data_IF_265437402485
#
_entry.id   IF_265437402485
#
_cell.length_a   1.000
_cell.length_b   1.000
_cell.length_c   1.000
_cell.angle_alpha   90.00
_cell.angle_beta   90.00
_cell.angle_gamma   90.00
#
_symmetry.space_group_name_H-M   'P 1'
#
loop_
_entity.id
_entity.type
_entity.pdbx_description
1 polymer ?
#
# COMPACT_ATOMS: atom_id res chain seq x y z
N UNK A 1 4.67 4.73 13.07
CA UNK A 1 3.80 4.36 14.60
C UNK A 1 4.44 5.43 15.13
N UNK A 2 2.83 6.47 15.33
CA UNK A 2 3.30 7.53 16.38
C UNK A 2 2.41 7.05 18.04
N UNK A 3 2.82 7.30 19.19
CA UNK A 3 2.01 7.60 20.53
C UNK A 3 1.68 5.51 20.21
N UNK A 4 2.33 4.74 20.61
CA UNK A 4 2.06 3.44 21.28
C UNK A 4 1.37 3.41 22.60
N UNK A 5 1.21 4.54 23.69
CA UNK A 5 0.80 4.43 25.03
C UNK A 5 -0.97 4.40 24.99
N UNK A 6 -1.84 4.13 26.01
CA UNK A 6 -2.54 4.51 25.91
C UNK A 6 -3.43 5.73 25.34
N UNK A 7 -2.75 6.80 25.70
CA UNK A 7 -3.43 8.35 24.27
C UNK A 7 -3.43 7.91 22.93
N UNK A 8 -2.76 7.27 22.59
CA UNK A 8 -3.12 6.91 20.95
C UNK A 8 -4.53 5.92 20.83
N UNK A 9 -5.10 4.94 21.99
CA UNK A 9 -5.84 4.26 21.90
C UNK A 9 -6.82 4.81 20.96
N UNK A 10 -7.76 3.56 20.35
CA UNK A 10 -8.71 3.91 19.16
C UNK A 10 -10.02 2.93 19.71
N UNK A 11 -11.54 3.37 19.20
CA UNK A 11 -11.41 4.37 18.59
C UNK A 11 -11.16 5.87 18.78
N UNK A 12 -10.81 6.99 18.70
CA UNK A 12 -10.92 8.35 19.33
C UNK A 12 -12.14 9.16 18.50
N UNK A 13 -12.23 9.95 19.88
CA UNK A 13 -13.47 11.04 19.48
C UNK A 13 -12.86 12.42 19.11
N UNK A 14 -13.40 13.06 18.40
CA UNK A 14 -13.52 14.93 18.43
C UNK A 14 -13.51 15.17 19.61
N UNK A 15 -13.19 16.40 19.54
CA UNK A 15 -13.24 17.10 21.39
C UNK A 15 -14.67 17.90 21.08
N UNK A 16 -15.43 17.88 20.24
CA UNK A 16 -16.81 18.17 19.78
C UNK A 16 -18.07 16.98 19.93
N UNK A 17 -17.35 15.43 19.77
CA UNK A 17 -18.33 14.14 20.28
C UNK A 17 -18.96 13.96 18.77
N UNK A 18 -18.61 14.74 17.96
CA UNK A 18 -19.05 14.43 16.56
C UNK A 18 -18.93 13.57 15.66
N UNK A 19 -17.89 13.23 16.03
CA UNK A 19 -16.50 12.12 14.79
C UNK A 19 -16.42 11.27 15.97
N UNK A 20 -16.00 10.09 15.45
CA UNK A 20 -15.40 8.83 16.00
C UNK A 20 -14.73 8.44 15.45
N UNK A 21 -13.00 8.07 15.57
CA UNK A 21 -12.44 7.57 14.56
C UNK A 21 -11.62 6.41 14.79
N UNK A 22 -11.40 5.16 14.09
CA UNK A 22 -10.58 4.19 13.72
C UNK A 22 -9.62 4.59 12.49
N UNK A 23 -8.66 4.37 12.54
CA UNK A 23 -7.05 4.32 11.99
C UNK A 23 -6.14 3.36 11.62
N UNK A 24 -6.02 2.75 10.82
CA UNK A 24 -4.68 2.50 10.10
C UNK A 24 -3.88 2.94 9.10
N UNK A 25 -2.54 3.42 9.51
CA UNK A 25 -1.76 4.12 8.58
C UNK A 25 -0.48 5.24 9.43
N UNK A 26 -0.35 6.23 8.43
CA UNK A 26 0.40 7.53 9.45
C UNK A 26 0.38 8.38 8.57
N UNK A 27 -0.06 9.42 8.88
CA UNK A 27 -0.12 10.87 8.66
C UNK A 27 0.95 11.73 8.89
N UNK A 28 2.03 11.68 7.86
CA UNK A 28 3.16 12.42 7.76
C UNK A 28 3.85 13.68 8.13
N UNK A 29 2.29 14.33 7.65
CA UNK A 29 2.32 16.07 7.89
C UNK A 29 1.15 16.39 9.22
N UNK A 30 0.94 15.34 9.75
CA UNK A 30 0.39 15.79 10.71
C UNK A 30 0.92 17.03 11.89
N UNK A 31 1.89 17.24 11.92
CA UNK A 31 2.58 18.07 12.75
C UNK A 31 2.51 19.81 12.46
N UNK A 32 2.53 19.62 11.16
CA UNK A 32 2.17 21.17 9.84
C UNK A 32 0.26 21.23 10.42
N UNK A 33 -0.68 20.20 10.13
CA UNK A 33 -1.95 20.15 10.20
C UNK A 33 -2.52 20.55 11.79
N UNK A 34 -2.04 19.93 12.36
CA UNK A 34 -1.80 20.45 13.91
C UNK A 34 -1.62 21.79 14.45
N UNK A 35 -0.73 22.60 13.79
CA UNK A 35 -0.81 23.58 14.37
C UNK A 35 -1.71 24.30 13.53
N UNK A 36 -1.83 24.31 12.59
CA UNK A 36 -2.94 25.06 11.63
C UNK A 36 -4.45 25.12 12.47
N UNK A 37 -4.72 23.62 12.66
CA UNK A 37 -5.75 23.74 13.68
C UNK A 37 -5.60 24.66 14.99
N UNK A 38 -4.20 24.51 15.80
CA UNK A 38 -4.01 25.42 16.81
C UNK A 38 -4.26 26.89 16.47
N UNK A 39 -3.73 27.10 15.72
CA UNK A 39 -3.93 28.73 15.13
C UNK A 39 -5.73 28.94 15.10
N UNK A 40 -6.53 27.93 14.45
CA UNK A 40 -7.59 27.89 14.22
C UNK A 40 -8.82 27.87 15.72
N UNK A 41 -8.11 28.03 17.11
CA UNK A 41 -8.47 27.48 17.84
C UNK A 41 -9.04 26.23 18.75
N UNK A 42 -8.29 25.40 18.14
CA UNK A 42 -8.64 23.66 17.88
C UNK A 42 -7.63 23.48 19.18
N UNK A 43 -7.79 22.03 20.43
CA UNK A 43 -6.81 22.08 21.01
C UNK A 43 -6.41 20.31 21.68
N UNK A 44 -5.41 20.18 21.60
CA UNK A 44 -4.90 18.67 21.69
C UNK A 44 -4.90 18.12 22.78
N UNK A 45 -4.93 16.85 23.40
CA UNK A 45 -4.71 16.32 24.19
C UNK A 45 -3.51 15.32 24.16
N UNK A 46 -3.15 14.62 23.53
CA UNK A 46 -2.26 13.84 22.64
C UNK A 46 -1.32 14.57 21.76
N UNK A 47 -0.64 13.27 21.26
CA UNK A 47 0.68 13.96 20.23
C UNK A 47 0.31 12.97 19.16
N UNK A 48 -1.22 12.49 18.66
CA UNK A 48 -0.71 11.49 17.72
C UNK A 48 -1.70 12.55 16.55
N UNK A 49 -1.21 11.61 15.40
CA UNK A 49 -2.13 11.94 14.15
C UNK A 49 -3.43 11.66 14.26
N UNK A 50 -3.82 10.45 14.98
CA UNK A 50 -5.06 9.91 14.72
C UNK A 50 -5.76 11.31 15.45
N UNK A 51 -5.76 11.86 16.47
CA UNK A 51 -6.12 13.27 17.16
C UNK A 51 -6.29 13.88 15.91
N UNK A 52 -5.37 14.57 15.36
CA UNK A 52 -4.98 15.25 13.96
C UNK A 52 -6.59 14.99 13.15
N UNK A 53 -7.01 13.88 13.14
CA UNK A 53 -7.94 13.64 11.85
C UNK A 53 -9.18 13.60 12.88
N UNK A 54 -9.21 13.33 13.65
CA UNK A 54 -10.31 13.73 14.85
C UNK A 54 -11.25 15.20 15.07
N UNK A 55 -9.61 16.09 14.95
CA UNK A 55 -10.39 17.73 15.27
C UNK A 55 -10.21 18.08 13.58
N UNK A 56 -9.27 17.48 12.97
CA UNK A 56 -9.49 18.36 11.47
C UNK A 56 -11.20 18.22 10.81
N UNK A 57 -11.21 16.45 10.80
CA UNK A 57 -12.94 15.90 10.51
C UNK A 57 -13.68 17.12 11.10
N UNK A 58 -13.62 17.54 12.68
CA UNK A 58 -14.71 18.38 13.31
C UNK A 58 -14.47 19.54 12.74
N UNK A 59 -13.32 19.82 11.82
CA UNK A 59 -13.07 21.76 11.13
C UNK A 59 -13.84 22.03 9.94
N UNK A 60 -13.30 20.65 9.05
CA UNK A 60 -13.24 20.84 7.75
C UNK A 60 -14.02 19.73 7.38
N UNK A 61 -14.85 18.71 8.05
CA UNK A 61 -15.45 17.69 7.46
C UNK A 61 -14.52 16.69 6.43
N UNK A 62 -15.48 16.26 5.65
CA UNK A 62 -14.43 15.14 4.87
C UNK A 62 -13.68 15.64 3.65
N UNK A 63 -13.37 16.76 3.89
CA UNK A 63 -12.74 17.77 2.68
C UNK A 63 -11.04 17.80 3.01
N UNK A 64 -10.85 17.23 4.31
CA UNK A 64 -9.98 17.31 5.24
C UNK A 64 -9.03 15.78 4.99
N UNK A 65 -9.74 14.58 4.41
CA UNK A 65 -8.97 14.06 3.74
C UNK A 65 -7.65 14.39 2.62
N UNK A 66 -8.35 15.38 1.90
CA UNK A 66 -7.56 15.84 0.42
C UNK A 66 -5.87 16.50 1.11
N UNK A 67 -5.77 16.95 2.34
CA UNK A 67 -5.24 17.83 2.94
C UNK A 67 -4.07 16.55 3.46
N UNK A 68 -4.05 15.53 3.94
CA UNK A 68 -3.29 14.52 4.28
C UNK A 68 -2.26 14.26 3.50
N UNK A 69 -0.43 14.15 3.72
CA UNK A 69 0.04 13.39 3.31
C UNK A 69 0.24 12.32 4.32
N UNK A 70 0.19 10.88 4.02
CA UNK A 70 0.00 9.63 4.45
C UNK A 70 -0.19 8.49 3.80
N UNK A 71 -0.57 7.66 4.31
CA UNK A 71 -0.74 6.26 3.97
C UNK A 71 -1.63 5.36 4.70
N UNK A 72 -2.75 5.66 4.57
CA UNK A 72 -4.04 5.70 5.90
C UNK A 72 -5.27 4.56 5.13
N UNK A 73 -5.56 4.02 5.77
CA UNK A 73 -7.28 3.44 5.88
C UNK A 73 -7.87 3.81 6.94
N UNK A 74 -8.69 4.58 7.12
CA UNK A 74 -9.78 5.32 7.92
C UNK A 74 -11.28 4.80 7.62
N UNK A 75 -11.98 4.85 9.18
CA UNK A 75 -12.86 4.71 9.47
C UNK A 75 -13.89 5.95 10.20
N UNK A 76 -14.36 6.78 9.50
CA UNK A 76 -14.96 7.59 10.04
C UNK A 76 -16.68 7.64 10.38
N UNK A 77 -16.72 7.44 11.71
CA UNK A 77 -18.85 8.05 11.75
C UNK A 77 -18.86 9.04 12.04
N UNK A 78 -19.72 10.00 11.76
CA UNK A 78 -20.24 10.85 11.74
C UNK A 78 -21.80 11.07 13.05
N UNK A 79 -21.72 11.56 14.54
CA UNK A 79 -22.82 10.80 15.00
C UNK A 79 -23.97 12.28 14.73
N UNK A 80 -23.70 13.31 14.13
CA UNK A 80 -24.40 14.33 14.12
C UNK A 80 -25.72 13.72 12.35
N UNK A 81 -24.71 13.53 11.46
CA UNK A 81 -25.65 13.08 9.91
C UNK A 81 -25.82 10.86 10.42
N UNK A 82 -25.01 10.49 11.04
CA UNK A 82 -25.47 9.08 11.16
C UNK A 82 -24.99 8.54 9.84
N UNK A 83 -23.39 9.01 9.39
CA UNK A 83 -22.80 8.70 8.17
C UNK A 83 -21.46 7.93 8.82
N UNK A 84 -21.33 6.68 8.23
CA UNK A 84 -20.01 6.23 7.94
C UNK A 84 -19.38 6.46 7.09
N UNK A 85 -17.73 7.25 7.00
CA UNK A 85 -17.16 7.39 6.37
C UNK A 85 -15.55 6.60 6.14
N UNK A 86 -15.64 5.52 5.18
CA UNK A 86 -14.13 4.56 5.49
C UNK A 86 -13.32 5.70 3.53
N UNK A 87 -12.48 5.67 4.21
CA UNK A 87 -11.29 6.75 3.27
C UNK A 87 -10.09 5.68 3.43
N UNK A 88 -9.74 6.01 1.92
CA UNK A 88 -8.16 5.26 1.84
C UNK A 88 -7.08 6.27 0.95
N UNK A 89 -6.20 6.49 1.48
CA UNK A 89 -5.10 6.85 0.95
C UNK A 89 -4.89 6.87 -0.79
N UNK A 90 -3.84 7.61 -1.26
CA UNK A 90 -4.27 8.10 -2.69
C UNK A 90 -3.79 6.75 -3.56
N UNK A 91 -2.68 6.22 -2.88
CA UNK A 91 -2.31 4.63 -4.07
C UNK A 91 -3.07 3.75 -3.76
N UNK A 92 -3.12 3.78 -1.80
CA UNK A 92 -4.19 2.61 -1.49
C UNK A 92 -2.84 1.75 -0.65
N UNK A 93 -2.05 2.18 -0.51
CA UNK A 93 -1.07 1.41 0.25
C UNK A 93 -1.32 0.78 1.68
N UNK A 94 -2.56 1.60 2.00
CA UNK A 94 -3.36 0.73 3.20
C UNK A 94 -4.52 0.00 3.07
N UNK A 95 -4.32 -1.19 3.39
CA UNK A 95 -5.61 -1.93 2.37
C UNK A 95 -6.80 -1.51 3.71
N UNK A 96 -7.94 -1.63 3.24
CA UNK A 96 -9.46 -1.92 3.54
C UNK A 96 -10.22 -2.25 2.43
N UNK A 97 -11.05 -3.12 2.98
CA UNK A 97 -12.02 -3.97 2.38
C UNK A 97 -13.15 -3.59 3.53
N UNK A 98 -14.31 -4.23 2.05
CA UNK A 98 -15.89 -4.01 2.95
C UNK A 98 -16.82 -5.35 2.73
N UNK A 99 -17.52 -5.82 2.90
CA UNK A 99 -18.86 -6.23 2.63
C UNK A 99 -20.08 -5.98 2.78
N UNK A 100 -21.28 -5.85 2.52
CA UNK A 100 -22.37 -4.96 2.61
C UNK A 100 -23.31 -5.82 2.08
N UNK A 101 -24.52 -6.89 2.57
CA UNK A 101 -25.60 -7.55 2.29
C UNK A 101 -26.75 -6.53 2.21
N UNK A 102 -26.80 -5.58 2.07
CA UNK A 102 -28.02 -4.48 1.90
C UNK A 102 -28.57 -3.74 3.58
N UNK A 103 -28.15 -4.84 4.33
CA UNK A 103 -28.72 -4.15 6.31
C UNK A 103 -27.20 -4.61 6.78
N UNK A 104 -26.35 -5.11 6.78
CA UNK A 104 -25.32 -5.16 7.72
C UNK A 104 -23.97 -4.71 6.84
N UNK A 105 -22.88 -3.93 7.10
CA UNK A 105 -21.94 -3.34 6.58
C UNK A 105 -20.63 -3.87 7.65
N UNK A 106 -19.89 -4.42 6.80
CA UNK A 106 -18.46 -4.70 7.48
C UNK A 106 -17.24 -4.02 7.21
N UNK A 107 -15.90 -3.43 7.86
CA UNK A 107 -14.87 -3.65 6.91
C UNK A 107 -13.89 -3.34 7.83
N UNK A 108 -12.59 -3.91 7.16
CA UNK A 108 -11.53 -4.54 7.88
C UNK A 108 -10.40 -4.13 6.90
N UNK A 109 -9.00 -3.92 7.81
CA UNK A 109 -7.71 -4.43 6.44
C UNK A 109 -7.25 -5.81 6.54
N UNK A 110 -8.26 -6.62 6.34
CA UNK A 110 -7.91 -8.00 6.51
C UNK A 110 -8.78 -8.84 6.07
N UNK A 111 -9.45 -9.00 4.95
CA UNK A 111 -10.56 -10.44 4.73
C UNK A 111 -11.14 -11.17 5.67
N UNK A 112 -9.90 -11.78 6.48
CA UNK A 112 -10.25 -12.95 7.14
C UNK A 112 -11.24 -12.35 8.40
N UNK A 113 -11.01 -11.17 8.85
CA UNK A 113 -11.93 -10.28 10.31
C UNK A 113 -13.51 -10.56 9.24
N UNK A 114 -13.32 -10.07 8.23
CA UNK A 114 -15.12 -9.70 7.41
C UNK A 114 -15.68 -11.28 7.61
N UNK A 115 -15.13 -12.38 6.84
CA UNK A 115 -15.24 -14.01 6.85
C UNK A 115 -15.98 -14.50 8.13
N UNK A 116 -15.54 -13.77 9.23
CA UNK A 116 -16.11 -14.22 10.72
C UNK A 116 -16.93 -13.98 11.07
N UNK A 117 -17.57 -12.73 10.47
CA UNK A 117 -18.85 -11.95 10.88
C UNK A 117 -20.11 -12.87 10.43
N UNK A 118 -21.29 -13.62 11.44
CA UNK A 118 -21.82 -14.47 11.53
C UNK A 118 -22.83 -14.66 9.96
N UNK A 119 -23.34 -13.19 9.39
CA UNK A 119 -23.94 -13.13 8.28
C UNK A 119 -23.40 -13.52 7.21
N UNK A 120 -21.98 -13.56 6.94
CA UNK A 120 -21.07 -13.65 5.90
C UNK A 120 -21.40 -15.08 5.28
N UNK A 121 -21.80 -15.30 4.31
CA UNK A 121 -21.71 -16.63 3.59
C UNK A 121 -20.56 -16.80 2.48
N UNK A 122 -19.63 -17.82 3.14
CA UNK A 122 -18.34 -18.26 2.05
C UNK A 122 -18.65 -18.81 0.98
N UNK A 123 -18.15 -17.77 -0.42
CA UNK A 123 -18.19 -18.27 -1.68
C UNK A 123 -17.32 -17.57 -2.09
N UNK A 124 -16.67 -18.02 -3.83
CA UNK A 124 -15.96 -17.70 -4.23
C UNK A 124 -16.46 -16.67 -5.73
N UNK A 125 -15.42 -15.73 -5.52
CA UNK A 125 -15.85 -14.40 -6.75
C UNK A 125 -15.84 -15.32 -7.86
N UNK A 126 -16.00 -15.66 -8.92
CA UNK A 126 -15.67 -16.35 -10.13
C UNK A 126 -15.08 -15.42 -11.09
N UNK A 127 -15.94 -13.72 -10.72
CA UNK A 127 -15.35 -12.80 -12.11
C UNK A 127 -14.05 -11.98 -11.42
N UNK A 128 -13.73 -12.03 -10.24
CA UNK A 128 -12.39 -12.16 -9.81
C UNK A 128 -11.26 -13.24 -10.42
N UNK A 129 -12.18 -14.19 -10.05
CA UNK A 129 -11.25 -15.77 -9.94
C UNK A 129 -10.62 -15.62 -11.45
N UNK A 130 -11.63 -15.64 -12.34
CA UNK A 130 -11.61 -15.42 -13.90
C UNK A 130 -10.25 -14.15 -14.22
N UNK A 131 -11.04 -12.78 -13.78
CA UNK A 131 -9.77 -12.03 -14.05
C UNK A 131 -8.58 -12.19 -13.46
N UNK A 132 -8.24 -13.24 -12.36
CA UNK A 132 -6.76 -13.34 -12.07
C UNK A 132 -6.33 -14.55 -12.86
N UNK A 133 -6.87 -15.20 -13.41
CA UNK A 133 -6.01 -16.52 -14.27
C UNK A 133 -6.01 -15.50 -15.76
N UNK A 134 -7.03 -14.64 -15.93
CA UNK A 134 -5.86 -13.54 -16.92
C UNK A 134 -5.31 -12.84 -17.12
N UNK A 135 -4.74 -12.40 -16.00
CA UNK A 135 -4.10 -11.10 -15.46
C UNK A 135 -3.06 -10.90 -14.66
N UNK A 136 -3.31 -12.44 -13.66
CA UNK A 136 -2.55 -12.88 -12.48
C UNK A 136 -2.86 -11.56 -11.33
N UNK A 137 -3.04 -10.99 -11.88
CA UNK A 137 -3.80 -9.63 -10.76
C UNK A 137 -5.06 -9.93 -10.87
N UNK A 138 -6.21 -8.63 -10.14
CA UNK A 138 -7.34 -8.20 -9.86
C UNK A 138 -7.18 -6.83 -10.13
N UNK A 139 -8.06 -6.02 -11.19
CA UNK A 139 -7.90 -4.47 -11.35
C UNK A 139 -9.54 -4.35 -10.70
N UNK A 140 -10.50 -4.73 -10.79
CA UNK A 140 -11.98 -4.53 -10.71
C UNK A 140 -12.32 -4.13 -9.33
N UNK A 141 -10.99 -4.24 -8.21
CA UNK A 141 -11.38 -3.93 -6.91
C UNK A 141 -12.14 -5.50 -6.14
N UNK A 142 -12.75 -6.32 -6.92
CA UNK A 142 -13.44 -7.26 -6.28
C UNK A 142 -11.84 -8.21 -5.51
N UNK A 143 -12.64 -9.48 -4.78
CA UNK A 143 -11.66 -10.05 -4.33
C UNK A 143 -12.01 -11.46 -4.55
N UNK A 144 -10.80 -12.42 -4.09
CA UNK A 144 -11.54 -13.70 -5.03
C UNK A 144 -12.56 -14.47 -3.64
N UNK A 145 -13.29 -13.90 -2.59
CA UNK A 145 -14.46 -13.86 -1.82
C UNK A 145 -15.48 -13.30 -1.72
N UNK A 146 -16.50 -13.74 -2.35
CA UNK A 146 -17.76 -13.41 -2.84
C UNK A 146 -18.10 -11.83 -2.28
N UNK A 147 -18.63 -11.21 -2.99
CA UNK A 147 -19.25 -9.79 -2.51
C UNK A 147 -18.16 -8.83 -1.41
N UNK A 148 -16.92 -9.62 -1.06
CA UNK A 148 -16.17 -8.95 -0.52
C UNK A 148 -15.14 -7.50 -1.41
N UNK A 149 -15.03 -6.42 -1.33
CA UNK A 149 -14.91 -5.52 -1.77
C UNK A 149 -13.73 -5.00 -1.64
N UNK A 150 -12.65 -4.61 -2.41
CA UNK A 150 -11.46 -3.44 -1.93
C UNK A 150 -11.73 -2.13 -1.96
N UNK A 151 -11.87 -1.64 -1.16
CA UNK A 151 -11.82 0.47 -1.61
C UNK A 151 -10.87 0.62 -2.41
N UNK A 152 -11.32 1.38 -3.97
CA UNK A 152 -10.32 2.19 -4.82
C UNK A 152 -9.00 2.98 -3.87
N UNK A 153 -8.30 2.80 -4.34
CA UNK A 153 -7.58 4.22 -4.04
C UNK A 153 -7.93 5.50 -4.01
N UNK A 154 -7.64 6.76 -3.00
CA UNK A 154 -8.27 7.54 -3.29
C UNK A 154 -9.52 8.13 -3.43
N UNK A 155 -10.49 6.98 -2.33
CA UNK A 155 -11.88 7.21 -2.53
C UNK A 155 -12.16 7.04 -0.79
N UNK A 156 -13.32 7.48 -0.69
CA UNK A 156 -14.02 7.83 0.33
C UNK A 156 -15.45 6.82 0.34
N UNK A 157 -15.83 5.59 0.45
CA UNK A 157 -16.99 5.41 0.80
C UNK A 157 -18.18 5.74 1.48
N UNK A 158 -19.42 6.17 0.71
CA UNK A 158 -20.15 6.87 2.35
C UNK A 158 -21.46 6.04 2.13
N UNK A 159 -21.59 5.40 3.64
CA UNK A 159 -22.36 4.56 3.67
C UNK A 159 -23.99 5.81 4.92
N UNK A 160 -24.72 5.57 4.44
CA UNK A 160 -25.55 6.70 5.37
C UNK A 160 -26.67 5.42 6.03
N UNK A 161 -27.04 5.90 7.01
CA UNK A 161 -27.57 5.07 7.73
C UNK A 161 -29.27 4.56 7.58
N UNK A 162 -30.00 5.40 6.99
CA UNK A 162 -31.40 5.24 5.84
C UNK A 162 -31.01 4.88 5.22
N UNK A 163 -30.52 4.80 4.09
CA UNK A 163 -30.54 4.97 2.78
C UNK A 163 -30.03 3.24 2.68
N UNK A 164 -29.38 2.54 3.87
CA UNK A 164 -28.35 1.99 3.54
C UNK A 164 -27.72 1.99 2.04
N UNK A 165 -27.31 2.77 1.72
CA UNK A 165 -26.47 2.84 0.36
C UNK A 165 -24.67 3.09 0.38
N UNK A 166 -23.95 2.31 -0.44
CA UNK A 166 -22.25 2.46 -0.70
C UNK A 166 -22.40 2.96 -1.53
N UNK A 167 -22.40 4.73 -0.97
CA UNK A 167 -21.69 5.30 -2.43
C UNK A 167 -19.72 5.87 -2.34
N UNK A 168 -19.33 5.74 -3.45
CA UNK A 168 -18.15 5.95 -3.40
C UNK A 168 -17.70 7.48 -4.55
N UNK A 169 -17.19 7.98 -3.92
CA UNK A 169 -16.72 9.20 -3.94
C UNK A 169 -15.00 9.37 -4.41
N UNK A 170 -14.57 9.76 -5.40
CA UNK A 170 -13.29 9.47 -5.84
C UNK A 170 -12.88 11.33 -5.42
N UNK A 171 -11.52 11.35 -4.71
CA UNK A 171 -11.40 12.59 -4.02
C UNK A 171 -9.83 13.14 -4.49
N UNK A 172 -9.02 12.42 -5.37
CA UNK A 172 -7.61 12.55 -5.88
C UNK A 172 -7.96 11.66 -7.30
N UNK A 173 -6.83 12.28 -8.08
CA UNK A 173 -6.03 10.91 -9.61
C UNK A 173 -5.10 12.31 -10.54
N UNK A 174 -4.67 11.31 -10.62
CA UNK A 174 -3.54 12.06 -11.56
C UNK A 174 -4.18 13.10 -12.40
N UNK A 175 -3.59 14.04 -13.04
CA UNK A 175 -3.95 15.25 -14.20
C UNK A 175 -2.70 15.47 -14.99
N UNK A 176 -2.59 14.34 -15.99
CA UNK A 176 -1.92 14.31 -17.01
C UNK A 176 -2.38 15.18 -18.41
N UNK A 177 -3.29 16.05 -17.99
CA UNK A 177 -3.79 16.95 -18.86
C UNK A 177 -2.61 18.69 -18.83
N UNK A 178 -1.74 18.24 -17.63
CA UNK A 178 -1.06 19.48 -17.61
C UNK A 178 0.29 19.24 -17.19
N UNK A 179 0.97 19.33 -19.01
CA UNK A 179 2.60 19.44 -18.86
C UNK A 179 3.25 20.47 -18.53
N UNK A 180 4.42 20.24 -17.92
CA UNK A 180 5.20 21.35 -17.45
C UNK A 180 6.00 21.48 -18.64
N UNK A 181 6.13 22.14 -19.35
CA UNK A 181 6.62 22.02 -21.07
C UNK A 181 8.18 23.19 -20.86
N UNK A 182 7.87 23.64 -19.60
CA UNK A 182 8.97 24.97 -19.41
C UNK A 182 10.11 24.92 -18.45
N UNK A 183 9.70 23.68 -17.44
CA UNK A 183 10.80 23.35 -16.50
C UNK A 183 12.46 22.65 -17.60
N UNK A 184 13.14 22.83 -17.27
CA UNK A 184 14.60 22.39 -17.85
C UNK A 184 14.71 20.41 -16.93
N UNK A 185 15.51 19.82 -18.04
CA UNK A 185 15.62 18.73 -16.99
C UNK A 185 16.45 19.12 -15.96
N UNK A 186 17.48 20.14 -15.61
CA UNK A 186 18.19 20.53 -14.54
C UNK A 186 17.61 20.95 -13.55
N UNK A 187 16.45 21.78 -13.73
CA UNK A 187 15.53 22.17 -12.57
C UNK A 187 14.33 20.97 -12.31
N UNK A 188 14.24 20.05 -13.06
CA UNK A 188 13.29 18.98 -12.58
C UNK A 188 13.91 17.87 -12.07
N UNK A 189 15.46 17.54 -12.61
CA UNK A 189 16.22 16.84 -11.34
C UNK A 189 16.23 16.99 -9.90
N UNK A 190 17.05 18.59 -9.81
CA UNK A 190 16.79 18.91 -8.65
C UNK A 190 15.47 19.23 -7.48
N UNK A 191 14.50 19.05 -8.15
CA UNK A 191 13.17 19.18 -7.49
C UNK A 191 12.98 17.93 -7.19
N UNK A 192 12.98 17.29 -8.15
CA UNK A 192 12.40 15.63 -7.81
C UNK A 192 13.92 14.90 -6.53
N UNK A 193 14.92 15.10 -6.73
CA UNK A 193 16.07 15.36 -6.01
C UNK A 193 15.32 16.17 -4.12
N UNK A 194 14.76 16.99 -4.31
CA UNK A 194 14.68 17.94 -2.97
C UNK A 194 13.20 16.85 -2.34
N UNK A 195 12.24 17.01 -3.67
CA UNK A 195 11.24 16.49 -3.19
C UNK A 195 10.93 14.51 -2.19
N UNK A 196 12.39 14.07 -3.08
CA UNK A 196 12.55 12.72 -3.18
C UNK A 196 12.68 12.48 -1.17
N UNK A 197 13.94 13.65 -1.01
CA UNK A 197 14.43 13.56 -0.04
C UNK A 197 13.39 14.01 1.60
N UNK A 198 12.94 15.23 1.07
CA UNK A 198 11.67 15.15 1.61
C UNK A 198 10.79 13.70 1.56
N UNK A 199 10.66 13.50 0.96
CA UNK A 199 9.24 12.18 1.25
C UNK A 199 9.76 11.48 2.30
N UNK A 200 11.12 10.59 1.99
CA UNK A 200 12.05 9.75 3.40
C UNK A 200 12.22 10.53 4.42
N UNK A 201 12.55 11.88 4.42
CA UNK A 201 12.64 12.35 5.49
C UNK A 201 10.97 12.28 6.64
N UNK A 202 10.41 12.81 5.74
CA UNK A 202 8.80 12.82 6.72
C UNK A 202 8.31 11.09 6.65
N UNK A 203 8.58 10.21 6.42
CA UNK A 203 8.22 8.64 6.24
C UNK A 203 9.02 8.49 7.72
N UNK A 204 10.31 8.65 7.75
CA UNK A 204 11.42 8.12 9.11
C UNK A 204 10.43 8.57 10.66
N UNK A 205 9.13 9.57 10.33
CA UNK A 205 8.70 10.13 11.80
C UNK A 205 8.03 8.87 12.34
N UNK A 206 8.31 8.52 13.55
CA UNK A 206 8.20 7.19 14.12
C UNK A 206 8.49 7.41 15.77
N UNK A 207 7.81 6.78 16.75
CA UNK A 207 7.87 6.87 18.32
C UNK A 207 8.71 5.08 18.21
N UNK A 208 8.78 4.42 16.81
CA UNK A 208 9.03 3.19 17.20
C UNK A 208 10.48 3.05 16.19
N UNK A 209 11.18 1.70 16.39
CA UNK A 209 12.51 1.64 15.62
C UNK A 209 12.21 1.43 13.81
N UNK A 210 12.77 2.04 13.30
CA UNK A 210 12.63 1.97 11.44
C UNK A 210 13.60 1.50 11.04
N UNK A 211 13.44 0.49 9.99
CA UNK A 211 14.27 0.05 9.41
C UNK A 211 14.07 0.00 8.13
N UNK A 212 15.21 -0.51 6.55
CA UNK A 212 14.61 -0.45 5.52
C UNK A 212 15.06 -1.48 4.80
N UNK A 213 13.83 -2.51 3.73
CA UNK A 213 14.50 -3.10 2.97
C UNK A 213 16.01 -2.48 1.93
N UNK A 214 16.47 -3.36 1.94
CA UNK A 214 17.39 -3.31 0.73
C UNK A 214 18.69 -4.34 0.14
N UNK A 215 18.26 -4.11 -1.49
CA UNK A 215 18.28 -4.21 -2.31
C UNK A 215 19.52 -4.18 -3.25
N UNK A 216 20.18 -4.69 -4.33
CA UNK A 216 21.08 -4.01 -4.93
C UNK A 216 20.80 -2.36 -5.85
N UNK A 217 19.26 -2.81 -6.06
CA UNK A 217 18.58 -1.45 -6.58
C UNK A 217 18.56 -0.52 -6.47
N UNK A 218 18.37 0.45 -7.23
CA UNK A 218 18.39 1.86 -7.35
C UNK A 218 17.63 2.24 -6.13
N UNK A 219 16.25 1.87 -6.34
CA UNK A 219 15.04 2.31 -5.53
C UNK A 219 15.17 2.31 -4.15
N UNK A 220 15.77 0.77 -3.61
CA UNK A 220 15.88 0.57 -2.13
C UNK A 220 17.23 1.25 -1.53
N UNK A 221 18.20 1.41 -2.82
CA UNK A 221 19.64 2.27 -2.24
C UNK A 221 19.63 3.43 -2.07
N UNK A 222 18.22 4.44 -2.75
CA UNK A 222 17.99 5.67 -2.34
C UNK A 222 17.40 6.08 -1.36
N UNK A 223 16.30 4.90 -1.22
CA UNK A 223 15.85 5.68 -0.07
C UNK A 223 16.58 4.89 1.16
N UNK A 224 17.86 3.76 1.46
CA UNK A 224 18.36 3.67 2.74
C UNK A 224 19.45 4.92 2.76
N UNK A 225 20.18 5.24 1.60
CA UNK A 225 20.90 6.47 1.75
C UNK A 225 20.12 7.56 2.09
N UNK A 226 19.28 8.09 1.99
CA UNK A 226 18.22 9.28 2.80
C UNK A 226 18.30 9.13 4.07
N UNK A 227 17.60 7.72 4.75
CA UNK A 227 17.19 7.18 5.30
C UNK A 227 18.77 7.59 6.81
N UNK A 228 19.38 6.76 6.32
CA UNK A 228 20.81 6.38 6.53
C UNK A 228 21.46 7.09 7.35
N UNK A 229 21.06 8.95 7.12
CA UNK A 229 21.44 9.97 7.55
C UNK A 229 20.24 10.83 8.40
N UNK A 230 19.13 10.24 8.91
CA UNK A 230 18.53 10.34 9.75
C UNK A 230 18.62 10.05 11.11
N UNK A 231 19.68 8.87 11.35
CA UNK A 231 19.19 7.75 12.65
C UNK A 231 21.14 7.39 12.60
N UNK A 232 21.58 7.06 13.89
CA UNK A 232 23.13 7.01 13.87
C UNK A 232 23.43 5.80 13.74
N UNK A 233 22.30 4.67 13.47
CA UNK A 233 22.30 3.15 12.49
C UNK A 233 21.24 2.35 12.29
N UNK A 234 21.23 2.54 10.91
CA UNK A 234 19.94 2.13 10.23
C UNK A 234 19.85 0.47 10.17
N UNK A 235 19.14 -0.57 10.38
CA UNK A 235 19.08 -1.77 10.49
C UNK A 235 18.78 -1.78 8.67
N UNK A 236 19.47 -2.39 8.15
CA UNK A 236 18.95 -2.50 7.17
C UNK A 236 18.50 -4.14 6.61
N UNK A 237 18.03 -5.03 5.71
CA UNK A 237 17.32 -6.09 6.04
C UNK A 237 17.49 -6.40 4.06
N UNK A 238 18.24 -7.71 3.96
CA UNK A 238 18.25 -8.24 2.64
C UNK A 238 17.85 -9.54 2.79
N UNK A 239 16.75 -10.27 1.04
CA UNK A 239 17.01 -11.14 0.77
C UNK A 239 18.01 -12.20 -0.45
N UNK A 240 18.59 -13.38 0.56
CA UNK A 240 19.03 -13.59 -1.14
C UNK A 240 18.77 -15.74 -0.85
N UNK A 241 19.45 -16.43 -2.10
CA UNK A 241 19.21 -17.35 -2.01
C UNK A 241 20.52 -18.31 -1.47
N UNK A 242 20.33 -19.66 -1.28
CA UNK A 242 21.16 -20.39 -1.03
C UNK A 242 21.74 -21.09 -3.08
N UNK A 243 22.99 -20.21 -3.07
CA UNK A 243 23.66 -20.43 -4.36
C UNK A 243 23.87 -22.03 -4.90
N UNK A 244 23.75 -22.88 -4.01
CA UNK A 244 24.25 -24.39 -4.05
C UNK A 244 23.29 -24.91 -4.81
N UNK A 245 21.49 -24.64 -4.40
CA UNK A 245 20.50 -25.36 -4.43
C UNK A 245 20.26 -24.50 -5.76
N UNK A 246 19.77 -22.77 -6.04
CA UNK A 246 19.08 -22.23 -6.78
C UNK A 246 19.91 -22.56 -8.55
N UNK A 247 19.01 -22.78 -8.86
CA UNK A 247 19.70 -23.44 -10.40
C UNK A 247 18.54 -22.02 -11.45
N UNK A 248 19.07 -21.52 -12.75
CA UNK A 248 18.64 -21.06 -13.77
C UNK A 248 18.59 -19.43 -13.14
N UNK A 249 17.48 -19.32 -13.32
CA UNK A 249 16.55 -17.45 -13.32
C UNK A 249 16.66 -17.33 -12.03
N UNK A 250 16.54 -17.89 -11.13
CA UNK A 250 16.60 -17.22 -9.66
C UNK A 250 18.15 -17.16 -8.99
N UNK A 251 19.06 -17.70 -10.02
CA UNK A 251 20.52 -17.37 -9.27
C UNK A 251 20.75 -15.65 -9.70
N UNK A 252 20.03 -14.87 -10.60
CA UNK A 252 19.97 -13.70 -10.71
C UNK A 252 18.87 -12.72 -9.87
N UNK A 253 18.33 -13.18 -9.11
CA UNK A 253 17.30 -12.52 -8.21
C UNK A 253 18.52 -12.54 -7.00
N UNK A 254 19.63 -12.57 -6.71
CA UNK A 254 20.22 -12.85 -5.35
C UNK A 254 21.02 -11.25 -5.76
N UNK A 255 20.92 -10.72 -4.74
CA UNK A 255 21.22 -9.37 -4.76
C UNK A 255 22.09 -8.92 -3.38
N UNK A 256 22.32 -9.60 -2.72
CA UNK A 256 23.19 -10.05 -1.41
C UNK A 256 24.28 -9.04 -1.34
N UNK A 257 25.25 -9.04 -2.62
CA UNK A 257 26.79 -8.57 -2.88
C UNK A 257 26.18 -7.17 -2.92
N UNK A 258 25.30 -7.16 -3.84
CA UNK A 258 25.42 -4.83 -4.37
C UNK A 258 24.92 -4.55 -2.85
N UNK A 259 24.01 -5.59 -2.47
CA UNK A 259 23.14 -4.78 -1.28
C UNK A 259 24.88 -4.56 -0.08
N UNK A 260 25.54 -5.38 -0.03
CA UNK A 260 26.38 -5.39 1.10
C UNK A 260 27.31 -4.17 0.57
N UNK A 261 27.51 -4.02 -0.70
CA UNK A 261 28.63 -3.19 -0.85
C UNK A 261 27.94 -1.71 -0.77
N UNK A 262 26.55 -1.76 -0.39
CA UNK A 262 25.85 -0.68 -0.72
C UNK A 262 25.68 -0.36 1.05
N UNK A 263 25.75 -1.29 2.15
CA UNK A 263 25.26 -0.79 2.91
C UNK A 263 26.68 -0.92 4.09
N UNK A 264 27.91 -1.40 3.26
CA UNK A 264 29.39 -0.69 3.96
C UNK A 264 29.24 0.49 3.65
N UNK A 265 29.03 0.93 2.12
CA UNK A 265 29.34 2.58 2.11
C UNK A 265 28.14 3.36 2.76
N UNK A 266 27.24 2.95 3.63
CA UNK A 266 26.34 3.76 4.06
C UNK A 266 26.46 3.55 5.56
N UNK A 267 27.06 1.90 5.88
CA UNK A 267 27.25 2.12 7.62
C UNK A 267 26.11 2.08 8.10
N UNK A 268 25.27 1.11 7.25
CA UNK A 268 23.67 0.46 8.14
C UNK A 268 24.25 -1.23 8.78
N UNK A 269 23.43 -1.14 9.59
CA UNK A 269 23.04 -2.45 9.93
C UNK A 269 22.83 -3.83 9.14
N UNK A 270 23.36 -4.18 8.56
CA UNK A 270 22.84 -5.29 7.54
C UNK A 270 22.68 -6.41 7.93
N UNK A 271 21.34 -6.82 7.98
CA UNK A 271 20.97 -8.48 8.60
C UNK A 271 20.74 -9.42 7.29
N UNK A 272 20.96 -10.64 6.56
CA UNK A 272 20.38 -11.25 5.64
C UNK A 272 19.70 -12.74 5.78
N UNK A 273 19.08 -12.78 5.31
CA UNK A 273 17.75 -13.98 5.46
C UNK A 273 18.22 -14.70 3.67
N UNK A 274 19.15 -15.77 4.34
CA UNK A 274 18.68 -16.94 3.18
C UNK A 274 18.50 -17.81 2.62
N UNK A 275 17.31 -17.71 1.68
CA UNK A 275 16.79 -19.13 1.53
C UNK A 275 16.75 -20.29 0.64
N UNK A 276 16.46 -21.45 1.08
CA UNK A 276 16.35 -22.61 0.09
C UNK A 276 15.05 -23.29 -0.63
N UNK A 277 15.08 -24.50 -1.52
CA UNK A 277 14.26 -24.72 -2.45
C UNK A 277 12.98 -25.22 -1.81
N UNK A 278 13.42 -25.27 -0.01
CA UNK A 278 12.16 -25.97 0.61
C UNK A 278 11.39 -25.08 1.64
N UNK A 279 12.12 -23.82 1.11
CA UNK A 279 11.23 -22.64 2.26
C UNK A 279 9.63 -22.62 1.80
N UNK A 280 9.80 -22.53 0.37
CA UNK A 280 8.55 -22.30 -0.22
C UNK A 280 7.70 -23.07 0.41
N UNK A 281 7.43 -24.47 -0.07
CA UNK A 281 6.78 -25.62 0.82
C UNK A 281 6.08 -25.22 2.48
N UNK A 282 7.39 -24.46 3.05
CA UNK A 282 6.59 -24.13 4.66
C UNK A 282 6.30 -23.04 4.60
N UNK A 283 6.10 -21.95 3.94
CA UNK A 283 6.03 -20.75 4.05
C UNK A 283 3.88 -20.51 3.45
N UNK A 284 3.99 -21.58 2.54
CA UNK A 284 3.02 -21.43 2.00
C UNK A 284 1.62 -21.47 2.02
N UNK A 285 1.10 -22.61 3.39
CA UNK A 285 -0.25 -21.95 3.86
C UNK A 285 -0.24 -20.98 4.62
N UNK A 286 1.24 -20.28 5.33
CA UNK A 286 1.14 -19.21 6.07
C UNK A 286 0.86 -17.80 4.89
N UNK A 287 1.57 -18.11 3.91
CA UNK A 287 1.51 -16.83 2.42
C UNK A 287 -0.01 -17.02 2.63
N UNK A 288 -0.74 -17.91 2.10
CA UNK A 288 -2.35 -18.12 1.74
C UNK A 288 -3.24 -17.54 2.88
N UNK A 289 -2.44 -17.81 4.04
CA UNK A 289 -3.58 -17.13 5.35
C UNK A 289 -3.19 -15.50 5.70
N UNK A 290 -2.04 -15.01 4.87
CA UNK A 290 -1.56 -13.41 5.17
C UNK A 290 -1.87 -13.03 4.28
N UNK A 291 -1.68 -13.11 3.18
CA UNK A 291 -2.22 -12.99 1.84
C UNK A 291 -3.78 -11.99 1.21
N UNK A 292 -4.68 -13.45 1.65
CA UNK A 292 -5.90 -13.65 0.87
C UNK A 292 -6.07 -13.68 -0.32
N UNK A 293 -4.84 -14.07 -1.21
CA UNK A 293 -4.89 -13.74 -2.64
C UNK A 293 -4.03 -15.01 -3.45
N UNK A 294 -3.98 -15.37 -4.41
CA UNK A 294 -3.53 -16.10 -4.76
C UNK A 294 -2.20 -16.00 -5.55
N UNK A 295 -1.73 -14.55 -5.44
CA UNK A 295 -0.10 -14.50 -5.90
C UNK A 295 0.59 -14.60 -4.80
N UNK A 296 1.32 -15.65 -5.36
CA UNK A 296 2.26 -16.46 -4.59
C UNK A 296 3.76 -16.30 -4.86
N UNK A 297 3.99 -16.08 -6.43
CA UNK A 297 5.26 -15.24 -6.72
C UNK A 297 6.20 -15.55 -5.85
N UNK A 298 7.09 -13.64 -6.00
CA UNK A 298 7.71 -13.19 -5.16
C UNK A 298 7.27 -13.46 -3.49
N UNK A 299 6.20 -13.21 -3.11
CA UNK A 299 5.51 -13.41 -1.57
C UNK A 299 6.35 -14.49 -0.99
N UNK A 300 7.08 -15.38 -1.25
CA UNK A 300 7.70 -16.27 0.11
C UNK A 300 9.20 -14.90 0.34
N UNK A 301 9.85 -14.65 -0.16
CA UNK A 301 10.98 -14.11 0.05
C UNK A 301 10.24 -12.53 0.78
N UNK A 302 9.54 -12.07 0.90
CA UNK A 302 8.80 -11.02 1.22
C UNK A 302 8.48 -11.37 2.36
N UNK A 303 7.78 -12.67 2.87
CA UNK A 303 7.37 -13.18 3.92
C UNK A 303 8.40 -13.53 4.63
N UNK A 304 9.18 -13.84 4.61
CA UNK A 304 10.95 -14.18 4.90
C UNK A 304 11.82 -13.05 5.72
N UNK A 305 11.57 -11.71 4.77
CA UNK A 305 12.25 -10.80 5.20
C UNK A 305 11.84 -10.11 6.18
N UNK A 306 10.17 -10.02 6.10
CA UNK A 306 9.13 -9.12 6.64
C UNK A 306 9.60 -9.81 8.51
N UNK A 307 9.56 -11.32 8.62
CA UNK A 307 9.93 -11.90 9.44
C UNK A 307 11.08 -11.74 10.16
N UNK A 308 12.34 -11.19 9.43
CA UNK A 308 13.38 -11.17 9.52
C UNK A 308 13.12 -9.68 10.41
N UNK A 309 12.75 -8.68 9.57
CA UNK A 309 12.93 -7.28 10.48
C UNK A 309 12.04 -7.21 11.53
N UNK A 310 11.13 -7.89 11.64
CA UNK A 310 10.09 -7.67 12.58
C UNK A 310 10.45 -8.35 13.95
N UNK A 311 11.79 -8.48 13.66
CA UNK A 311 12.75 -9.34 15.33
C UNK A 311 13.70 -7.88 15.91
N UNK A 312 13.84 -6.89 14.77
CA UNK A 312 14.50 -5.61 14.62
C UNK A 312 13.98 -4.98 15.20
N UNK A 313 12.48 -4.20 14.44
CA UNK A 313 12.07 -3.06 14.01
C UNK A 313 10.62 -2.98 13.73
N UNK A 314 10.06 -1.87 13.74
CA UNK A 314 8.29 -1.91 13.56
C UNK A 314 8.06 -1.56 12.66
N UNK A 315 8.81 -0.92 12.20
CA UNK A 315 8.48 -0.26 10.84
C UNK A 315 9.60 -0.20 9.83
N UNK A 316 9.54 -0.91 8.32
CA UNK A 316 10.38 -0.84 7.58
C UNK A 316 10.15 0.08 5.94
N UNK A 317 10.81 0.56 5.87
CA UNK A 317 11.16 1.38 4.56
C UNK A 317 11.28 0.58 3.61
N UNK A 318 10.49 0.68 2.60
CA UNK A 318 11.02 -0.18 0.63
C UNK A 318 10.92 0.30 -0.12
N UNK A 319 11.28 -0.07 -0.80
CA UNK A 319 11.83 1.01 -2.51
C UNK A 319 10.77 0.82 -2.98
N UNK A 320 9.58 0.12 -3.37
CA UNK A 320 8.35 -0.45 -4.19
C UNK A 320 7.60 0.70 -4.57
N UNK A 321 7.24 1.22 -5.62
CA UNK A 321 6.38 2.51 -6.44
C UNK A 321 7.27 3.16 -7.22
N UNK A 322 8.65 2.88 -6.66
CA UNK A 322 9.76 3.89 -7.89
C UNK A 322 9.30 3.83 -9.51
N UNK A 323 9.94 2.12 -9.89
CA UNK A 323 9.65 2.06 -11.19
C UNK A 323 8.12 2.16 -11.50
N UNK A 324 7.11 2.10 -11.08
CA UNK A 324 6.06 2.56 -10.91
C UNK A 324 5.53 4.28 -11.75
N UNK A 325 5.93 4.58 -10.57
CA UNK A 325 5.98 6.18 -10.85
C UNK A 325 7.66 6.83 -11.79
N UNK A 326 7.71 6.09 -11.77
CA UNK A 326 9.06 6.87 -12.80
C UNK A 326 9.43 5.86 -14.83
N UNK A 327 8.49 4.73 -14.83
CA UNK A 327 8.40 4.15 -16.00
C UNK A 327 9.43 3.12 -15.97
N UNK A 328 9.95 2.47 -14.43
CA UNK A 328 11.21 1.57 -14.66
C UNK A 328 10.78 0.23 -15.46
N UNK A 329 9.92 0.37 -15.61
CA UNK A 329 9.82 -0.93 -16.76
C UNK A 329 9.57 -1.41 -18.26
N UNK A 330 10.69 -0.76 -18.77
CA UNK A 330 10.28 -0.27 -20.31
C UNK A 330 9.96 -1.76 -20.98
N UNK A 331 10.88 -2.63 -20.56
CA UNK A 331 9.98 -4.28 -21.50
C UNK A 331 8.55 -4.49 -21.51
N UNK A 332 7.60 -3.66 -20.20
CA UNK A 332 6.06 -3.62 -20.77
C UNK A 332 5.66 -3.21 -22.22
N UNK A 333 6.42 -2.21 -22.16
CA UNK A 333 5.57 -1.47 -23.38
C UNK A 333 6.77 -1.74 -25.11
N UNK A 334 7.61 -2.46 -24.73
CA UNK A 334 7.98 -3.10 -26.08
C UNK A 334 7.08 -3.74 -27.19
N UNK A 335 6.36 -4.57 -26.86
CA UNK A 335 4.79 -5.20 -27.95
C UNK A 335 4.41 -4.08 -28.25
N UNK A 336 3.99 -2.90 -28.02
CA UNK A 336 3.15 -2.12 -28.25
C UNK A 336 3.79 -1.07 -29.23
N UNK A 337 4.92 -0.87 -29.17
CA UNK A 337 5.78 0.19 -29.54
C UNK A 337 5.35 0.54 -31.61
N UNK A 338 5.05 -0.87 -31.85
CA UNK A 338 4.87 -0.65 -33.13
C UNK A 338 3.05 -0.66 -33.67
N UNK A 339 2.45 -0.07 -32.65
CA UNK A 339 0.96 -0.15 -32.95
C UNK A 339 0.57 1.01 -34.10
N UNK A 340 -0.41 0.67 -34.87
CA UNK A 340 -1.04 1.48 -35.67
C UNK A 340 -2.08 2.32 -35.22
N UNK A 341 -2.71 1.93 -34.70
CA UNK A 341 -3.87 2.87 -34.09
C UNK A 341 -4.06 2.58 -32.39
N UNK A 342 -5.06 3.13 -31.86
CA UNK A 342 -5.47 3.33 -30.63
C UNK A 342 -6.02 2.08 -30.02
N UNK A 343 -6.73 1.47 -31.11
CA UNK A 343 -7.42 0.14 -30.86
C UNK A 343 -6.20 -1.49 -31.00
N UNK A 344 -5.63 -0.86 -32.02
CA UNK A 344 -4.31 -1.94 -32.53
C UNK A 344 -3.15 -1.97 -31.01
N UNK A 345 -2.92 -0.29 -30.14
CA UNK A 345 -2.75 -0.54 -29.16
C UNK A 345 -2.94 -1.30 -28.05
N UNK A 346 -4.55 -0.96 -27.91
CA UNK A 346 -5.04 -2.04 -26.38
C UNK A 346 -5.17 -3.15 -26.81
N UNK A 347 -5.12 -3.53 -27.77
CA UNK A 347 -5.32 -5.22 -28.29
C UNK A 347 -3.98 -6.09 -27.97
N UNK A 348 -2.69 -5.29 -28.32
CA UNK A 348 -1.63 -6.00 -28.16
C UNK A 348 -1.19 -5.87 -26.78
N UNK A 349 -1.66 -4.99 -25.74
CA UNK A 349 -1.50 -4.48 -24.37
C UNK A 349 -1.87 -5.75 -23.61
N UNK A 350 -3.56 -5.67 -23.84
CA UNK A 350 -3.86 -6.94 -23.54
C UNK A 350 -3.28 -8.19 -23.54
N UNK A 351 -2.90 -8.59 -24.96
CA UNK A 351 -2.36 -9.49 -25.16
C UNK A 351 -1.03 -10.13 -24.70
N UNK A 352 -0.72 -9.05 -23.71
CA UNK A 352 0.84 -8.79 -23.53
C UNK A 352 0.56 -9.36 -22.23
N UNK A 353 -0.55 -8.52 -21.38
CA UNK A 353 -1.22 -9.16 -20.22
C UNK A 353 -1.52 -10.33 -20.03
N UNK A 354 -1.80 -11.17 -20.87
CA UNK A 354 -2.91 -12.31 -20.53
C UNK A 354 -1.45 -13.41 -20.32
N UNK A 355 -1.62 -13.33 -18.74
CA UNK A 355 -0.12 -14.19 -18.20
C UNK A 355 -0.40 -15.78 -17.55
N UNK A 356 -2.14 -16.11 -17.33
CA UNK A 356 -1.90 -17.51 -17.33
C UNK A 356 -2.45 -18.27 -17.98
N UNK A 357 -3.47 -17.79 -18.39
CA UNK A 357 -4.61 -17.91 -19.31
C UNK A 357 -5.47 -17.49 -20.49
N UNK A 358 -4.45 -17.82 -21.66
CA UNK A 358 -4.79 -17.20 -22.96
C UNK A 358 -6.33 -17.21 -23.47
N UNK A 359 -6.73 -16.33 -23.89
CA UNK A 359 -8.64 -16.06 -24.31
C UNK A 359 -9.05 -17.13 -24.48
N UNK A 360 -8.27 -17.90 -25.59
CA UNK A 360 -8.34 -18.95 -26.14
C UNK A 360 -8.65 -20.14 -25.52
N UNK A 361 -8.05 -20.62 -24.65
CA UNK A 361 -7.94 -21.62 -23.90
C UNK A 361 -8.87 -21.87 -22.40
N UNK A 362 -9.76 -20.52 -22.57
CA UNK A 362 -10.50 -20.17 -20.88
C UNK A 362 -11.64 -21.33 -20.79
N UNK A 363 -12.45 -21.17 -22.67
CA UNK A 363 -13.44 -21.95 -22.47
C UNK A 363 -13.46 -23.43 -22.20
N UNK A 364 -11.95 -23.98 -22.33
CA UNK A 364 -11.38 -25.32 -22.70
C UNK A 364 -11.66 -25.76 -20.54
N UNK A 365 -10.80 -24.50 -19.74
CA UNK A 365 -10.40 -24.74 -18.21
C UNK A 365 -11.83 -24.20 -17.51
N UNK A 366 -13.01 -23.21 -18.10
CA UNK A 366 -14.22 -22.67 -17.15
C UNK A 366 -14.86 -23.69 -18.11
N UNK A 367 -15.11 -24.53 -17.48
CA UNK A 367 -16.49 -25.31 -17.85
C UNK A 367 -17.99 -24.50 -17.70
N UNK A 368 -18.83 -24.65 -18.46
CA UNK A 368 -20.20 -23.26 -18.28
C UNK A 368 -20.97 -24.04 -16.75
#
# INVERSE_FOLDING_TARGET
ILDPSDNGKQPMYSKDGKWIVIFNGCIYNFKELREKLIEEGHTFQSETDTEVICEGLAAYGTSFFERFNGMFAIGAWNTEEEKLYISRDRYGIKPVYYWFNGKTLVFASEIKAIIKHPDYEMGVDLDALNEYFTFQNIFSYNTLFKGVHMLPPANTAVVDSETKFVKHNSWWDYDFSKTNDVMSFADAKEQTKNLFEQAVTRQMVSDVPVGAYLSGGMDSGSIASVASKQVDRLATFTCGFDMNEVTGREANFDERRDAELMANHLKTEQFEQVMNAGDIRWSLPKLVYHLEDLRVGMSYPNYYIARLASKFVKVCLQGTGGDELFGGYPWRYYKVFDSLSQEDFFDQYYDFWQRLVPKEEKSELFSK
#
